data_IF_956614472240
#
_entry.id   IF_956614472240
#
_cell.length_a   1.000
_cell.length_b   1.000
_cell.length_c   1.000
_cell.angle_alpha   90.00
_cell.angle_beta   90.00
_cell.angle_gamma   90.00
#
_symmetry.space_group_name_H-M   'P 1'
#
loop_
_entity.id
_entity.type
_entity.pdbx_description
1 polymer ?
#
# COMPACT_ATOMS: atom_id res chain seq x y z
N UNK A 1 5.62 10.96 -61.70
CA UNK A 1 6.38 11.66 -60.18
C UNK A 1 5.45 11.82 -59.32
N UNK A 2 4.71 10.61 -58.55
CA UNK A 2 4.08 10.91 -57.72
C UNK A 2 4.57 11.19 -56.33
N UNK A 3 4.17 12.25 -55.82
CA UNK A 3 4.42 12.49 -54.26
C UNK A 3 3.25 11.70 -53.53
N UNK A 4 3.70 10.63 -52.35
CA UNK A 4 2.86 9.84 -51.07
C UNK A 4 3.73 10.59 -49.60
N UNK A 5 2.78 11.72 -49.32
CA UNK A 5 3.11 12.65 -47.95
C UNK A 5 2.80 11.56 -47.02
N UNK A 6 3.54 10.60 -46.04
CA UNK A 6 3.15 10.38 -44.95
C UNK A 6 2.66 10.60 -43.96
N UNK A 7 1.60 10.78 -44.12
CA UNK A 7 1.11 11.46 -42.36
C UNK A 7 1.15 10.53 -41.17
N UNK A 8 2.21 11.21 -40.26
CA UNK A 8 2.34 10.35 -38.92
C UNK A 8 1.76 10.83 -38.21
N UNK A 9 0.31 9.90 -37.72
CA UNK A 9 -0.16 10.37 -36.71
C UNK A 9 0.69 10.56 -35.60
N UNK A 10 0.61 10.91 -34.79
CA UNK A 10 1.10 11.69 -33.28
C UNK A 10 0.67 11.24 -32.36
N UNK A 11 0.81 9.81 -31.83
CA UNK A 11 0.13 9.02 -30.66
C UNK A 11 0.55 10.14 -29.84
N UNK A 12 -0.62 11.00 -29.16
CA UNK A 12 -0.41 11.33 -27.89
C UNK A 12 -0.88 10.35 -26.72
N UNK A 13 -0.07 9.71 -25.94
CA UNK A 13 0.13 8.97 -25.04
C UNK A 13 -0.61 10.13 -23.97
N UNK A 14 -1.81 10.18 -23.52
CA UNK A 14 -2.18 10.66 -22.39
C UNK A 14 -2.18 10.01 -21.61
N UNK A 15 -0.71 10.72 -20.56
CA UNK A 15 -0.88 10.22 -19.47
C UNK A 15 -1.95 10.91 -18.42
N UNK A 16 -2.99 10.18 -18.09
CA UNK A 16 -3.82 10.30 -17.35
C UNK A 16 -3.62 10.80 -15.88
N UNK A 17 -3.87 11.94 -15.73
CA UNK A 17 -2.84 12.40 -14.10
C UNK A 17 -3.35 11.48 -13.13
N UNK A 18 -2.22 10.81 -12.10
CA UNK A 18 -2.58 9.61 -11.21
C UNK A 18 -3.25 10.99 -10.22
N UNK A 19 -4.18 11.19 -10.24
CA UNK A 19 -5.31 11.83 -8.91
C UNK A 19 -4.53 11.22 -7.25
N UNK A 20 -4.14 11.80 -6.61
CA UNK A 20 -3.32 11.69 -5.87
C UNK A 20 -4.72 12.07 -4.85
N UNK A 21 -5.26 11.10 -4.40
CA UNK A 21 -6.36 11.35 -2.88
C UNK A 21 -6.31 12.03 -2.02
N UNK A 22 -5.67 13.46 -1.92
CA UNK A 22 -4.92 14.00 -1.05
C UNK A 22 -5.75 13.78 0.76
N UNK A 23 -7.06 13.24 0.38
CA UNK A 23 -8.18 13.61 1.63
C UNK A 23 -8.05 11.68 2.47
N UNK A 24 -7.09 11.11 2.28
CA UNK A 24 -7.39 9.31 2.24
C UNK A 24 -6.11 9.16 3.14
N UNK A 25 -6.42 8.83 4.64
CA UNK A 25 -5.07 8.51 5.56
C UNK A 25 -5.39 7.04 5.89
N UNK A 26 -4.34 6.51 6.09
CA UNK A 26 -4.46 5.12 7.06
C UNK A 26 -3.65 5.24 7.66
N UNK A 27 -4.04 4.68 9.37
CA UNK A 27 -3.58 4.64 10.36
C UNK A 27 -2.74 3.20 10.58
N UNK A 28 -1.66 3.12 10.63
CA UNK A 28 -0.82 2.23 11.45
C UNK A 28 -0.70 2.59 12.86
N UNK A 29 -1.35 1.33 13.36
CA UNK A 29 -1.03 1.01 14.90
C UNK A 29 -0.52 0.08 15.95
N UNK A 30 -0.02 -0.11 16.72
CA UNK A 30 0.43 -0.94 17.79
C UNK A 30 1.60 -2.23 16.43
N UNK A 31 2.68 -1.11 16.34
CA UNK A 31 3.25 -1.84 14.86
C UNK A 31 4.67 -2.41 16.15
N UNK A 32 5.10 -3.39 16.01
CA UNK A 32 6.13 -4.34 16.88
C UNK A 32 6.76 -4.95 15.67
N UNK A 33 7.98 -4.56 14.91
CA UNK A 33 8.29 -5.57 14.05
C UNK A 33 10.31 -5.59 14.60
N UNK A 34 10.61 -6.48 14.26
CA UNK A 34 12.42 -6.61 14.27
C UNK A 34 12.80 -8.36 13.75
N UNK A 35 14.04 -8.50 13.61
CA UNK A 35 14.70 -9.22 13.32
C UNK A 35 15.74 -10.39 14.72
N UNK A 36 15.22 -11.17 15.43
CA UNK A 36 16.22 -12.26 16.05
C UNK A 36 17.52 -12.44 15.27
N UNK A 37 17.28 -12.90 14.12
CA UNK A 37 18.30 -13.33 13.24
C UNK A 37 18.12 -13.05 11.57
N UNK A 38 19.02 -13.02 10.92
CA UNK A 38 18.49 -12.97 8.96
C UNK A 38 17.24 -13.40 8.76
N UNK A 39 16.83 -15.00 9.28
CA UNK A 39 16.40 -15.70 8.65
C UNK A 39 14.67 -15.62 9.78
N UNK A 40 14.65 -14.67 11.04
CA UNK A 40 13.89 -14.70 11.79
C UNK A 40 13.75 -13.89 12.12
N UNK A 41 12.59 -12.60 11.27
CA UNK A 41 12.17 -11.16 11.33
C UNK A 41 10.52 -11.82 11.63
N UNK A 42 10.22 -10.42 11.84
CA UNK A 42 8.71 -10.92 12.34
C UNK A 42 7.82 -9.19 11.79
N UNK A 43 6.71 -8.93 11.72
CA UNK A 43 6.27 -7.73 12.48
C UNK A 43 4.56 -8.04 12.70
N UNK A 44 3.98 -7.36 13.61
CA UNK A 44 2.65 -7.27 14.04
C UNK A 44 2.07 -5.62 13.77
N UNK A 45 1.14 -5.38 12.96
CA UNK A 45 0.51 -3.96 13.34
C UNK A 45 -1.34 -4.22 12.90
N UNK A 46 -1.31 -3.07 13.46
CA UNK A 46 -3.21 -2.95 12.71
C UNK A 46 -3.08 -1.77 11.91
N UNK A 47 -3.88 -2.01 10.58
CA UNK A 47 -4.26 -0.72 10.14
C UNK A 47 -5.94 -0.68 9.69
N UNK A 48 -5.87 0.82 9.66
CA UNK A 48 -7.39 1.50 9.82
C UNK A 48 -7.22 2.54 8.72
N UNK A 49 -7.91 1.86 7.60
CA UNK A 49 -8.34 2.83 6.67
C UNK A 49 -9.91 3.64 6.46
N UNK A 50 -10.01 4.48 6.93
CA UNK A 50 -11.14 5.98 7.42
C UNK A 50 -11.77 6.18 6.19
N UNK A 51 -13.34 5.98 6.29
CA UNK A 51 -13.83 6.39 5.21
C UNK A 51 -13.82 8.04 5.60
N UNK A 52 -13.29 9.02 4.76
CA UNK A 52 -13.23 10.27 4.53
C UNK A 52 -14.87 10.80 3.62
N UNK A 53 -15.91 11.45 4.21
CA UNK A 53 -17.09 11.70 3.52
C UNK A 53 -17.03 12.49 2.44
N UNK A 54 -16.09 12.85 2.23
CA UNK A 54 -15.41 13.37 1.00
C UNK A 54 -15.25 12.31 -0.15
N UNK A 55 -14.47 11.10 -0.13
CA UNK A 55 -13.94 10.42 -0.78
C UNK A 55 -15.16 9.11 -0.96
N UNK A 56 -15.76 8.65 -2.27
CA UNK A 56 -16.34 7.85 -2.62
C UNK A 56 -16.17 6.99 -2.91
N UNK A 57 -14.53 6.89 -3.02
CA UNK A 57 -13.70 6.12 -3.84
C UNK A 57 -12.59 4.84 -2.85
N UNK A 58 -12.62 5.29 -1.20
CA UNK A 58 -12.58 4.84 -0.88
C UNK A 58 -13.02 4.28 0.71
N UNK A 59 -13.26 2.84 0.38
CA UNK A 59 -14.11 2.52 1.68
C UNK A 59 -13.72 2.52 2.97
N UNK A 60 -13.77 2.49 4.53
CA UNK A 60 -13.41 2.36 5.21
C UNK A 60 -12.86 0.72 5.81
N UNK A 61 -11.90 0.40 6.35
CA UNK A 61 -11.36 -1.02 6.55
C UNK A 61 -10.92 -0.84 7.69
N UNK A 62 -10.68 -1.64 8.80
CA UNK A 62 -9.39 -2.37 9.55
C UNK A 62 -9.02 -3.88 9.23
N UNK A 63 -7.52 -3.89 9.20
CA UNK A 63 -7.22 -5.08 9.22
C UNK A 63 -5.63 -5.39 10.15
N UNK A 64 -5.56 -6.68 10.61
CA UNK A 64 -4.23 -7.20 11.36
C UNK A 64 -3.56 -7.72 10.58
N UNK A 65 -2.68 -7.16 10.56
CA UNK A 65 -1.17 -8.10 9.65
C UNK A 65 0.13 -8.18 10.39
N UNK A 66 0.18 -9.57 10.13
CA UNK A 66 1.07 -10.50 10.70
C UNK A 66 1.76 -11.22 10.45
N UNK A 67 3.06 -11.50 9.89
CA UNK A 67 4.27 -12.46 9.73
C UNK A 67 5.42 -12.80 10.20
N UNK A 68 5.91 -13.70 9.90
CA UNK A 68 7.38 -14.10 9.94
C UNK A 68 8.23 -14.36 8.37
N UNK A 69 9.21 -13.09 8.65
CA UNK A 69 9.80 -12.85 7.37
C UNK A 69 11.20 -13.13 7.12
N UNK A 70 12.23 -12.82 6.37
CA UNK A 70 14.03 -13.09 6.19
C UNK A 70 13.86 -11.28 6.70
N UNK A 71 15.31 -11.52 6.85
CA UNK A 71 15.49 -10.12 6.61
C UNK A 71 15.48 -9.37 4.74
N UNK A 72 15.35 -8.25 5.17
CA UNK A 72 15.22 -7.06 3.67
C UNK A 72 13.89 -7.74 2.68
N UNK A 73 13.29 -8.83 3.54
CA UNK A 73 11.91 -9.66 2.79
C UNK A 73 10.77 -8.72 2.30
N UNK A 74 10.53 -8.40 0.99
CA UNK A 74 9.69 -7.29 0.71
C UNK A 74 8.67 -8.05 -0.02
N UNK A 75 7.71 -9.17 0.10
CA UNK A 75 6.92 -10.05 -0.26
C UNK A 75 5.78 -9.24 0.60
N UNK A 76 4.82 -9.03 -0.36
CA UNK A 76 3.50 -8.41 0.23
C UNK A 76 3.23 -9.75 0.81
N UNK A 77 2.04 -10.30 1.89
CA UNK A 77 1.57 -11.08 2.57
C UNK A 77 -0.03 -10.45 3.18
N UNK A 78 -0.98 -11.76 3.07
CA UNK A 78 -2.18 -11.08 3.32
C UNK A 78 -2.29 -10.78 4.91
N UNK A 79 -3.17 -9.88 4.67
CA UNK A 79 -3.48 -9.34 6.44
C UNK A 79 -4.51 -9.62 6.63
N UNK A 80 -5.23 -10.31 7.65
CA UNK A 80 -6.65 -10.51 8.24
C UNK A 80 -7.69 -9.43 8.34
N UNK A 81 -8.13 -9.29 7.80
CA UNK A 81 -9.80 -8.68 7.51
C UNK A 81 -10.14 -8.97 9.13
N UNK A 82 -10.69 -7.59 9.83
CA UNK A 82 -11.29 -8.04 11.02
C UNK A 82 -12.25 -6.90 11.18
N UNK A 83 -12.53 -6.14 9.84
CA UNK A 83 -13.90 -5.69 9.48
C UNK A 83 -14.09 -4.38 8.23
N UNK A 84 -14.64 -4.62 7.54
CA UNK A 84 -14.91 -3.74 6.22
C UNK A 84 -16.24 -2.61 6.30
N UNK A 85 -16.20 -1.63 6.53
CA UNK A 85 -17.00 -1.05 6.21
C UNK A 85 -17.78 -0.65 4.78
N UNK A 86 -18.25 -1.13 4.39
CA UNK A 86 -19.23 -1.30 2.37
C UNK A 86 -19.41 0.34 2.98
N UNK A 87 -18.64 0.57 1.55
CA UNK A 87 -19.15 2.38 1.17
C UNK A 87 -19.50 2.38 0.23
N UNK A 88 -21.09 2.65 -0.29
CA UNK A 88 -21.90 2.53 -0.81
C UNK A 88 -21.68 1.36 -2.00
N UNK A 89 -21.11 1.34 -3.15
CA UNK A 89 -20.79 0.12 -4.32
C UNK A 89 -19.54 -0.32 -3.87
N UNK A 90 -18.46 0.19 -3.16
CA UNK A 90 -16.79 -0.59 -3.10
C UNK A 90 -17.16 -0.87 -1.63
N UNK A 91 -16.27 -2.79 -2.02
CA UNK A 91 -15.75 -3.22 -1.06
C UNK A 91 -14.59 -3.47 -0.57
N UNK A 92 -13.83 -3.49 0.56
CA UNK A 92 -12.23 -4.16 0.01
C UNK A 92 -12.51 -5.57 0.14
N UNK A 93 -11.36 -6.23 -0.54
CA UNK A 93 -11.47 -7.38 -1.21
C UNK A 93 -10.15 -8.09 -0.58
N UNK A 94 -8.87 -7.34 -0.43
CA UNK A 94 -7.50 -7.65 0.04
C UNK A 94 -7.30 -6.53 0.49
N UNK A 95 -6.33 -7.12 1.85
CA UNK A 95 -5.43 -6.36 2.34
C UNK A 95 -3.92 -6.76 2.51
N UNK A 96 -2.65 -6.54 1.45
CA UNK A 96 -1.59 -6.98 1.60
C UNK A 96 -0.98 -6.34 2.29
N UNK A 97 0.43 -6.30 2.56
CA UNK A 97 1.36 -5.50 3.51
C UNK A 97 2.57 -6.45 3.62
N UNK A 98 3.59 -5.67 3.29
CA UNK A 98 5.29 -6.38 4.11
C UNK A 98 6.20 -5.22 5.06
N UNK A 99 6.84 -5.68 5.65
CA UNK A 99 7.97 -4.84 6.57
C UNK A 99 9.29 -5.04 6.44
N UNK A 100 9.97 -4.89 5.31
CA UNK A 100 11.53 -5.04 5.09
C UNK A 100 12.32 -4.58 5.90
N UNK A 101 12.76 -5.54 6.83
CA UNK A 101 13.94 -5.16 8.05
C UNK A 101 15.33 -5.97 7.89
N UNK A 102 16.18 -4.83 8.64
CA UNK A 102 17.38 -5.51 9.05
C UNK A 102 17.20 -5.50 10.31
N UNK A 103 18.84 -6.36 10.66
CA UNK A 103 19.24 -6.55 11.92
C UNK A 103 19.29 -5.61 13.23
N UNK A 104 18.98 -5.55 14.20
CA UNK A 104 18.97 -5.03 15.15
C UNK A 104 20.97 -4.14 15.67
N UNK A 105 22.41 -4.41 15.33
CA UNK A 105 23.06 -4.66 15.15
C UNK A 105 23.49 -3.07 13.91
N UNK A 106 22.40 -3.76 12.79
CA UNK A 106 22.60 -2.86 11.17
C UNK A 106 21.97 -1.29 12.27
N UNK A 107 21.57 -0.65 12.60
CA UNK A 107 20.67 0.55 13.26
C UNK A 107 21.33 1.32 12.09
N UNK A 108 20.32 2.14 11.43
CA UNK A 108 20.86 3.31 10.79
C UNK A 108 20.54 2.74 9.15
N UNK A 109 20.36 1.37 9.21
CA UNK A 109 19.33 0.86 7.79
C UNK A 109 18.58 1.32 7.36
N UNK A 110 17.96 1.46 6.20
CA UNK A 110 16.38 1.98 5.80
C UNK A 110 15.59 0.63 5.71
N UNK A 111 14.54 0.73 6.53
CA UNK A 111 13.03 0.22 6.98
C UNK A 111 12.38 0.21 5.86
N UNK A 112 11.65 -0.44 4.99
CA UNK A 112 10.20 -0.14 3.94
C UNK A 112 9.21 -0.98 4.39
N UNK A 113 8.15 -0.04 4.30
CA UNK A 113 6.85 -0.40 4.90
C UNK A 113 5.87 -0.24 4.11
N UNK A 114 4.95 -1.24 3.34
CA UNK A 114 4.32 -0.98 2.55
C UNK A 114 2.78 -1.75 2.61
N UNK A 115 1.68 -1.47 2.15
CA UNK A 115 0.59 -1.71 2.23
C UNK A 115 -0.43 -1.13 0.78
N UNK A 116 -0.99 -2.51 0.75
CA UNK A 116 -1.77 -2.75 -0.86
C UNK A 116 -3.07 -2.74 -0.29
N UNK A 117 -4.04 -2.35 -0.97
CA UNK A 117 -5.35 -2.87 -0.82
C UNK A 117 -6.35 -2.76 -1.65
N UNK A 118 -6.92 -3.41 -2.41
CA UNK A 118 -7.35 -3.62 -3.38
C UNK A 118 -9.23 -3.63 -3.07
N UNK A 119 -9.82 -2.73 -3.42
CA UNK A 119 -10.73 -2.60 -3.74
C UNK A 119 -12.32 -3.12 -4.55
N UNK A 120 -13.01 -2.86 -4.46
CA UNK A 120 -14.14 -3.70 -5.86
C UNK A 120 -15.29 -2.86 -5.62
N UNK A 121 -15.87 -2.21 -6.92
CA UNK A 121 -16.97 -1.34 -7.00
C UNK A 121 -18.12 -2.60 -7.70
N UNK A 122 -18.37 -3.52 -8.17
CA UNK A 122 -18.77 -4.47 -8.43
C UNK A 122 -18.65 -4.74 -10.02
N UNK A 123 -17.36 -4.00 -11.00
CA UNK A 123 -17.47 -3.95 -12.15
C UNK A 123 -15.64 -3.26 -12.54
N UNK A 124 -15.19 -2.72 -11.26
CA UNK A 124 -13.82 -2.59 -11.91
C UNK A 124 -13.19 -3.09 -10.27
N UNK A 125 -11.66 -3.64 -10.19
CA UNK A 125 -11.22 -4.09 -9.29
C UNK A 125 -10.37 -2.18 -9.12
N UNK A 126 -9.79 -1.77 -7.85
CA UNK A 126 -9.02 -0.76 -7.67
C UNK A 126 -7.83 -1.03 -6.71
N UNK A 127 -6.23 -0.77 -6.78
CA UNK A 127 -5.20 -0.84 -5.92
C UNK A 127 -4.74 0.43 -5.32
N UNK A 128 -4.47 0.17 -4.30
CA UNK A 128 -4.07 1.96 -3.32
C UNK A 128 -2.84 0.74 -2.66
N UNK A 129 -2.07 1.83 -2.96
CA UNK A 129 -0.56 1.45 -2.44
C UNK A 129 -0.50 2.79 -1.19
N UNK A 130 0.21 2.13 0.12
CA UNK A 130 0.78 3.25 0.88
C UNK A 130 2.04 2.60 1.84
N UNK A 131 2.73 3.36 1.96
CA UNK A 131 4.22 3.15 2.11
C UNK A 131 4.94 4.17 2.86
N UNK A 132 6.10 3.76 3.35
CA UNK A 132 6.95 4.87 4.28
C UNK A 132 8.55 3.56 4.25
N UNK A 133 9.58 4.61 3.54
CA UNK A 133 11.05 4.52 4.11
C UNK A 133 11.71 5.52 5.26
N UNK A 134 11.94 4.82 5.97
CA UNK A 134 12.96 5.36 6.99
C UNK A 134 13.81 4.36 7.85
N UNK A 135 14.78 5.14 8.71
CA UNK A 135 15.53 4.14 9.60
C UNK A 135 15.01 3.29 10.14
N UNK A 136 15.71 1.84 10.86
CA UNK A 136 15.04 1.22 11.68
C UNK A 136 14.57 1.32 12.73
N UNK A 137 15.02 2.12 13.95
CA UNK A 137 15.11 2.78 15.14
C UNK A 137 14.01 3.60 15.02
N UNK A 138 13.93 4.65 14.34
CA UNK A 138 12.70 5.45 14.13
C UNK A 138 11.28 5.04 13.99
N UNK A 139 11.51 3.74 12.65
CA UNK A 139 10.16 2.21 12.65
C UNK A 139 10.00 1.63 14.07
N UNK A 140 11.01 0.81 14.23
CA UNK A 140 10.86 0.45 16.02
C UNK A 140 10.29 1.25 16.61
N UNK A 141 10.10 2.46 16.95
CA UNK A 141 10.12 3.48 17.49
C UNK A 141 8.41 4.33 17.40
N UNK A 142 8.42 4.28 16.31
CA UNK A 142 6.90 4.89 15.76
C UNK A 142 5.85 4.47 16.66
N UNK A 143 5.73 3.23 16.47
CA UNK A 143 4.53 2.23 16.77
C UNK A 143 2.79 2.66 16.09
N UNK A 144 3.15 3.65 16.12
CA UNK A 144 1.56 4.56 15.49
C UNK A 144 2.40 5.49 14.39
N UNK A 145 1.63 5.20 13.03
CA UNK A 145 1.76 6.78 12.22
C UNK A 145 1.03 6.74 10.78
N UNK A 146 0.65 7.59 10.42
CA UNK A 146 0.00 7.91 9.20
C UNK A 146 0.81 7.58 7.76
N UNK A 147 -0.03 6.75 6.47
CA UNK A 147 0.13 6.36 5.35
C UNK A 147 -0.97 7.07 4.70
N UNK A 148 -0.68 7.64 3.19
CA UNK A 148 -1.36 8.30 2.16
C UNK A 148 -1.62 7.22 1.39
N UNK A 149 -1.96 6.98 0.75
CA UNK A 149 -3.01 6.06 -0.20
C UNK A 149 -2.46 6.68 -1.34
N UNK A 150 -1.88 5.98 -2.66
CA UNK A 150 -2.04 6.67 -3.99
C UNK A 150 -2.83 5.29 -4.80
N UNK A 151 -3.90 5.88 -5.21
CA UNK A 151 -4.17 5.17 -6.28
C UNK A 151 -3.55 4.46 -7.98
N UNK A 152 -3.21 3.19 -7.65
CA UNK A 152 -2.43 2.67 -8.79
C UNK A 152 -3.47 2.05 -9.94
N UNK A 153 -3.35 3.06 -11.45
CA UNK A 153 -4.54 2.31 -12.08
C UNK A 153 -3.58 1.04 -12.54
N UNK A 154 -4.57 -0.74 -12.01
CA UNK A 154 -3.94 -1.58 -12.54
C UNK A 154 -4.94 -1.99 -13.79
N UNK A 155 -4.14 -2.33 -14.37
CA UNK A 155 -4.57 -2.11 -15.89
C UNK A 155 -4.82 -3.74 -15.50
N UNK A 156 -6.73 -4.05 -15.44
CA UNK A 156 -7.53 -5.07 -15.64
C UNK A 156 -6.89 -6.07 -16.91
N UNK A 157 -6.15 -7.20 -16.64
CA UNK A 157 -5.99 -8.28 -17.57
C UNK A 157 -6.91 -8.83 -17.34
#
# INVERSE_FOLDING_TARGET
MQFTTVSILSALSALAAVEAHSDTIWHVTDLNAGCRSSSDCSYLFNIVGDKSDKSDFTPGFSAQCTARTQQLDDSPRPCTLVGSRKSGKYNVDEVNAYVSQTLSDERGSETHFDVEVKFNDGSAKYIYHAGKTQNYDDFVAAKNFDIYPIAEQGSAK
#
